data_IF_285357562304
#
_entry.id   IF_285357562304
#
_cell.length_a   1.000
_cell.length_b   1.000
_cell.length_c   1.000
_cell.angle_alpha   90.00
_cell.angle_beta   90.00
_cell.angle_gamma   90.00
#
_symmetry.space_group_name_H-M   'P 1'
#
loop_
_entity.id
_entity.type
_entity.pdbx_description
1 polymer ?
#
# COMPACT_ATOMS: atom_id res chain seq x y z
N UNK A 1 8.15 0.89 -8.27
CA UNK A 1 8.48 -0.72 -9.07
C UNK A 1 9.35 -1.04 -10.06
N UNK A 2 9.58 -0.74 -11.01
CA UNK A 2 10.12 -0.63 -12.61
C UNK A 2 11.44 -0.61 -11.90
N UNK A 3 12.08 0.79 -11.09
CA UNK A 3 13.21 0.84 -11.08
C UNK A 3 14.09 0.00 -9.61
N UNK A 4 13.22 -0.79 -8.72
CA UNK A 4 13.25 -1.54 -7.83
C UNK A 4 14.74 -2.88 -8.64
N UNK A 5 15.60 -2.52 -7.81
CA UNK A 5 16.88 -3.72 -7.94
C UNK A 5 16.15 -5.28 -8.00
N UNK A 6 16.72 -6.28 -8.89
CA UNK A 6 16.18 -7.42 -8.93
C UNK A 6 16.45 -8.38 -7.85
N UNK A 7 17.47 -7.96 -7.23
CA UNK A 7 17.53 -8.65 -6.08
C UNK A 7 16.07 -8.17 -4.94
N UNK A 8 15.39 -7.56 -4.96
CA UNK A 8 14.41 -7.09 -3.98
C UNK A 8 12.84 -8.29 -4.40
N UNK A 9 12.64 -8.20 -2.94
CA UNK A 9 11.25 -8.32 -3.14
C UNK A 9 10.02 -7.71 -2.63
N UNK A 10 9.03 -7.65 -3.38
CA UNK A 10 7.87 -6.70 -2.95
C UNK A 10 6.78 -7.28 -2.78
N UNK A 11 6.13 -7.15 -2.12
CA UNK A 11 4.65 -7.27 -1.65
C UNK A 11 3.75 -5.91 -2.25
N UNK A 12 2.92 -6.41 -3.07
CA UNK A 12 2.02 -5.54 -3.76
C UNK A 12 0.74 -5.96 -3.19
N UNK A 13 -0.14 -4.70 -2.94
CA UNK A 13 -1.68 -5.04 -2.71
C UNK A 13 -2.30 -3.62 -3.49
N UNK A 14 -3.12 -4.06 -4.38
CA UNK A 14 -3.64 -3.32 -5.58
C UNK A 14 -5.48 -3.15 -5.40
N UNK A 15 -5.94 -1.93 -4.87
CA UNK A 15 -6.76 -1.48 -4.59
C UNK A 15 -7.82 -1.78 -6.11
N UNK A 16 -8.45 -2.23 -7.02
CA UNK A 16 -9.29 -2.07 -8.20
C UNK A 16 -10.95 -2.58 -7.79
N UNK A 17 -11.68 -1.96 -8.46
CA UNK A 17 -13.41 -2.54 -8.34
C UNK A 17 -13.67 -3.45 -9.29
N UNK A 18 -13.04 -2.96 -10.76
CA UNK A 18 -12.87 -3.79 -11.87
C UNK A 18 -11.82 -4.51 -12.06
N UNK A 19 -12.36 -6.36 -12.66
CA UNK A 19 -10.94 -6.67 -13.13
C UNK A 19 -10.23 -6.35 -14.39
N UNK A 20 -10.81 -5.44 -14.93
CA UNK A 20 -10.71 -4.98 -16.72
C UNK A 20 -9.48 -3.89 -15.98
N UNK A 21 -9.35 -3.07 -15.40
CA UNK A 21 -8.53 -2.05 -14.40
C UNK A 21 -7.13 -3.06 -14.33
N UNK A 22 -6.76 -3.97 -13.87
CA UNK A 22 -6.00 -4.99 -14.01
C UNK A 22 -5.17 -4.72 -14.93
N UNK A 23 -3.79 -4.72 -14.97
CA UNK A 23 -3.01 -3.86 -15.52
C UNK A 23 -1.63 -5.12 -14.82
N UNK A 24 -0.74 -5.41 -15.83
CA UNK A 24 0.39 -6.24 -15.65
C UNK A 24 1.27 -4.90 -14.79
N UNK A 25 1.60 -5.46 -13.72
CA UNK A 25 3.31 -4.54 -13.60
C UNK A 25 4.67 -5.21 -13.90
N UNK A 26 5.43 -4.91 -14.60
CA UNK A 26 6.83 -4.81 -14.92
C UNK A 26 7.46 -4.09 -14.02
N UNK A 27 8.71 -5.29 -13.76
CA UNK A 27 9.79 -5.12 -12.64
C UNK A 27 10.81 -6.11 -12.76
N UNK A 28 12.11 -5.55 -12.78
CA UNK A 28 12.61 -6.62 -12.25
C UNK A 28 12.96 -7.10 -11.04
N UNK A 29 12.49 -6.61 -10.09
CA UNK A 29 11.98 -7.33 -8.85
C UNK A 29 11.18 -8.32 -8.72
N UNK A 30 11.25 -9.35 -7.76
CA UNK A 30 10.27 -10.40 -7.53
C UNK A 30 8.97 -9.32 -6.78
N UNK A 31 8.00 -9.71 -7.51
CA UNK A 31 6.91 -9.08 -7.19
C UNK A 31 5.69 -10.22 -6.63
N UNK A 32 5.30 -9.78 -5.69
CA UNK A 32 3.95 -11.07 -5.04
C UNK A 32 3.15 -10.02 -4.95
N UNK A 33 1.99 -10.10 -6.18
CA UNK A 33 0.82 -8.83 -6.46
C UNK A 33 -0.52 -9.63 -6.17
N UNK A 34 -1.55 -8.75 -5.46
CA UNK A 34 -2.47 -9.07 -4.78
C UNK A 34 -3.86 -8.27 -5.20
N UNK A 35 -4.76 -8.74 -6.06
CA UNK A 35 -5.49 -7.45 -5.99
C UNK A 35 -6.87 -7.72 -5.68
N UNK A 36 -7.26 -6.84 -5.25
CA UNK A 36 -8.71 -6.83 -4.14
C UNK A 36 -9.91 -5.52 -4.26
N UNK A 37 -10.91 -5.73 -4.44
CA UNK A 37 -12.49 -4.76 -4.93
C UNK A 37 -12.65 -4.22 -4.11
N UNK A 38 -12.70 -3.80 -2.84
CA UNK A 38 -13.20 -3.27 -1.81
C UNK A 38 -12.27 -2.81 -0.70
N UNK A 39 -12.11 -1.42 -0.49
CA UNK A 39 -11.83 -0.91 0.84
C UNK A 39 -11.30 -1.98 1.88
N UNK A 40 -12.75 -2.27 2.51
CA UNK A 40 -12.25 -4.00 3.53
C UNK A 40 -11.74 -4.75 3.35
N UNK A 41 -11.69 -5.45 2.28
CA UNK A 41 -10.98 -6.31 1.66
C UNK A 41 -9.44 -6.09 1.40
N UNK A 42 -9.10 -4.89 1.28
CA UNK A 42 -8.07 -4.13 1.20
C UNK A 42 -6.79 -4.05 2.90
N UNK A 43 -8.15 -3.41 3.68
CA UNK A 43 -7.40 -3.80 4.95
C UNK A 43 -7.19 -4.86 5.40
N UNK A 44 -8.46 -5.85 5.20
CA UNK A 44 -7.98 -7.60 5.34
C UNK A 44 -6.60 -8.25 4.72
N UNK A 45 -6.60 -7.94 3.68
CA UNK A 45 -5.40 -8.34 3.26
C UNK A 45 -4.45 -7.98 3.75
N UNK A 46 -3.99 -6.77 3.68
CA UNK A 46 -3.27 -6.00 4.36
C UNK A 46 -2.87 -6.37 6.29
N UNK A 47 -4.19 -6.64 6.72
CA UNK A 47 -4.07 -7.10 8.17
C UNK A 47 -3.80 -8.73 7.97
N UNK A 48 -3.67 -9.49 7.07
CA UNK A 48 -3.11 -10.89 7.05
C UNK A 48 -2.02 -10.72 6.73
N UNK A 49 -1.25 -10.16 5.93
CA UNK A 49 0.10 -9.91 5.52
C UNK A 49 1.09 -10.27 6.22
N UNK A 50 1.80 -11.06 6.46
CA UNK A 50 2.99 -11.45 7.23
C UNK A 50 4.04 -10.80 6.57
N UNK A 51 4.70 -9.91 7.08
CA UNK A 51 5.49 -9.06 6.60
C UNK A 51 6.83 -10.00 6.83
N UNK A 52 7.93 -9.66 5.71
CA UNK A 52 9.53 -10.22 6.32
C UNK A 52 9.89 -10.02 7.64
N UNK A 53 10.62 -10.46 8.23
CA UNK A 53 11.58 -10.18 8.96
C UNK A 53 13.17 -9.33 8.36
N UNK A 54 13.35 -8.59 8.68
CA UNK A 54 14.49 -7.89 8.94
C UNK A 54 14.06 -6.25 8.09
N UNK A 55 15.17 -5.36 7.86
CA UNK A 55 14.42 -4.03 6.89
C UNK A 55 13.87 -4.17 5.75
N UNK A 56 12.72 -3.44 6.22
CA UNK A 56 11.68 -3.08 4.69
C UNK A 56 11.27 -1.91 5.03
N UNK A 57 10.22 -1.36 3.89
CA UNK A 57 9.82 0.16 3.59
C UNK A 57 8.47 -0.51 2.82
N UNK A 58 7.74 0.59 3.77
CA UNK A 58 6.37 0.60 3.34
C UNK A 58 5.64 1.73 2.84
N UNK A 59 5.25 1.40 1.29
CA UNK A 59 4.75 2.78 0.51
C UNK A 59 3.83 2.21 -0.24
N UNK A 60 2.83 3.47 0.31
CA UNK A 60 0.88 3.43 0.11
C UNK A 60 0.81 4.70 -0.23
N UNK A 61 -0.20 4.93 -1.77
CA UNK A 61 -0.58 5.67 -2.07
C UNK A 61 -2.66 5.62 -2.04
N UNK A 62 -3.35 6.41 -1.76
CA UNK A 62 -4.37 6.54 -2.34
C UNK A 62 -5.57 7.07 -1.30
N UNK A 63 -6.83 6.92 -0.96
CA UNK A 63 -8.11 7.66 -0.54
C UNK A 63 -7.24 8.17 0.66
N UNK A 64 -7.91 9.52 1.51
CA UNK A 64 -7.38 9.74 2.56
C UNK A 64 -8.02 8.80 3.75
N UNK A 65 -8.67 8.55 3.50
CA UNK A 65 -9.36 7.61 4.79
C UNK A 65 -8.96 6.46 4.89
N UNK A 66 -8.83 5.97 3.73
CA UNK A 66 -8.32 4.46 3.56
C UNK A 66 -6.94 4.35 3.84
N UNK A 67 -6.08 5.23 3.40
CA UNK A 67 -4.56 5.71 4.08
C UNK A 67 -4.20 5.68 5.26
N UNK A 68 -5.02 6.89 5.80
CA UNK A 68 -5.10 6.48 7.50
C UNK A 68 -5.13 5.29 8.08
N UNK A 69 -6.38 4.69 7.69
CA UNK A 69 -6.62 3.45 8.34
C UNK A 69 -5.25 2.25 7.90
N UNK A 70 -5.16 2.34 6.75
CA UNK A 70 -3.94 1.75 6.50
C UNK A 70 -2.06 1.91 7.22
N UNK A 71 -2.56 3.65 7.88
CA UNK A 71 -1.11 3.76 8.62
C UNK A 71 -1.47 3.27 9.97
N UNK A 72 -2.28 3.13 10.31
CA UNK A 72 -2.31 2.82 11.72
C UNK A 72 -2.31 1.50 12.09
N UNK A 73 -2.68 0.41 10.96
CA UNK A 73 -2.97 -0.61 10.86
C UNK A 73 -1.31 -0.75 10.80
N UNK A 74 -0.66 -0.46 9.93
CA UNK A 74 0.87 -0.61 9.77
C UNK A 74 1.37 -0.57 11.12
N UNK A 75 1.55 0.66 12.32
CA UNK A 75 1.77 1.30 13.09
C UNK A 75 1.69 0.55 14.67
N UNK A 76 0.34 0.27 14.24
CA UNK A 76 -0.12 -0.04 15.64
C UNK A 76 -0.73 -1.47 15.60
N UNK A 77 -1.00 -2.21 14.97
CA UNK A 77 -1.10 -3.45 14.49
C UNK A 77 -0.04 -4.45 14.08
N UNK A 78 1.12 -4.00 12.81
CA UNK A 78 2.21 -4.63 12.56
C UNK A 78 3.52 -3.99 13.23
N UNK A 79 3.35 -3.08 13.88
CA UNK A 79 4.18 -2.11 14.59
C UNK A 79 5.14 -2.05 13.66
N UNK A 80 5.44 -1.88 12.66
CA UNK A 80 6.14 -1.20 11.57
C UNK A 80 6.75 -0.23 11.84
N UNK A 81 8.37 0.18 11.97
CA UNK A 81 8.62 1.52 12.07
C UNK A 81 8.26 2.69 10.72
N UNK A 82 8.00 4.03 11.87
CA UNK A 82 7.16 5.01 11.40
C UNK A 82 8.06 5.89 10.49
N UNK A 83 9.44 5.92 10.53
CA UNK A 83 10.53 5.84 9.78
C UNK A 83 11.16 5.36 8.52
N UNK A 84 10.43 3.80 8.30
CA UNK A 84 10.63 2.98 7.40
C UNK A 84 9.46 2.84 6.66
N UNK A 85 8.68 4.21 6.66
CA UNK A 85 7.40 3.96 5.71
C UNK A 85 7.02 5.54 4.66
N UNK A 86 6.04 5.41 4.47
CA UNK A 86 5.15 6.79 3.29
C UNK A 86 4.33 6.28 3.09
N UNK A 87 2.79 6.62 3.74
CA UNK A 87 2.16 6.53 3.13
C UNK A 87 1.24 8.00 3.37
N UNK A 88 0.75 7.87 1.91
CA UNK A 88 0.21 9.60 1.25
C UNK A 88 -1.16 9.60 0.68
N UNK A 89 -2.12 10.22 0.79
CA UNK A 89 -3.37 10.73 0.43
C UNK A 89 -3.18 11.35 -0.77
N UNK A 90 -3.95 10.62 -2.07
CA UNK A 90 -3.85 11.30 -3.10
C UNK A 90 -5.26 12.27 -3.47
N UNK A 91 -6.23 11.33 -3.05
CA UNK A 91 -7.40 12.01 -2.90
C UNK A 91 -8.20 11.25 -1.94
N UNK A 92 -9.28 12.20 -1.99
CA UNK A 92 -10.34 12.45 -0.68
C UNK A 92 -12.21 12.31 -1.44
N UNK A 93 -12.68 11.46 -0.85
CA UNK A 93 -14.04 11.04 -1.47
C UNK A 93 -14.91 12.90 -0.94
N UNK A 94 -15.35 13.27 -2.14
CA UNK A 94 -16.21 14.64 -1.92
C UNK A 94 -15.32 15.59 -2.07
N UNK A 95 -14.07 15.89 -1.72
CA UNK A 95 -13.08 17.13 -1.79
C UNK A 95 -12.50 17.32 -3.78
N UNK A 96 -12.56 18.30 -3.77
CA UNK A 96 -11.69 18.58 -5.48
C UNK A 96 -10.38 19.36 -5.00
N UNK A 97 -9.76 18.62 -5.57
CA UNK A 97 -7.75 18.86 -5.47
C UNK A 97 -7.65 18.39 -3.91
N UNK A 98 -7.42 17.20 -3.50
CA UNK A 98 -6.65 16.97 -1.66
C UNK A 98 -5.05 16.22 -2.53
N UNK A 99 -4.09 16.24 -1.37
CA UNK A 99 -3.20 15.74 -1.60
C UNK A 99 -2.10 16.42 -0.34
N UNK A 100 -2.32 15.11 0.38
CA UNK A 100 -1.89 15.35 2.06
C UNK A 100 -0.70 14.16 2.53
N UNK A 101 0.45 14.58 2.85
CA UNK A 101 1.42 13.51 3.69
C UNK A 101 1.01 13.52 4.96
N UNK A 102 0.66 12.25 5.49
CA UNK A 102 0.56 11.87 6.54
C UNK A 102 1.67 11.42 7.78
N UNK A 103 2.07 12.35 8.12
CA UNK A 103 3.23 12.20 8.63
C UNK A 103 3.29 11.81 10.89
N UNK A 104 2.14 12.22 11.34
CA UNK A 104 1.49 12.59 12.72
C UNK A 104 1.97 11.21 13.73
#
# INVERSE_FOLDING_TARGET
LRELPADVSARVLLLAEDVADHRPLHSAARLDVSWVRSPEAFLAAADALQLPEGEGFAWAAGEASLMKRLRQLLVDGKQHPRTAMRVSAYWKQGAQEFHEDLVD
#
